data_IF_818086950639
#
_entry.id   IF_818086950639
#
_cell.length_a   1.000
_cell.length_b   1.000
_cell.length_c   1.000
_cell.angle_alpha   90.00
_cell.angle_beta   90.00
_cell.angle_gamma   90.00
#
_symmetry.space_group_name_H-M   'P 1'
#
loop_
_entity.id
_entity.type
_entity.pdbx_description
1 polymer ?
#
# COMPACT_ATOMS: atom_id res chain seq x y z
N UNK A 1 -8.82 -27.28 7.65
CA UNK A 1 -7.60 -25.94 6.37
C UNK A 1 -8.27 -24.66 6.26
N UNK A 2 -9.13 -24.36 6.12
CA UNK A 2 -9.83 -23.33 6.01
C UNK A 2 -9.84 -22.83 7.50
N UNK A 3 -10.53 -23.12 8.69
CA UNK A 3 -10.24 -22.81 9.82
C UNK A 3 -9.20 -22.44 10.52
N UNK A 4 -7.90 -23.89 10.15
CA UNK A 4 -6.67 -23.25 10.35
C UNK A 4 -6.44 -22.43 10.12
N UNK A 5 -6.11 -22.07 8.55
CA UNK A 5 -5.75 -20.47 8.01
C UNK A 5 -7.18 -19.41 8.64
N UNK A 6 -7.92 -19.72 8.88
CA UNK A 6 -8.65 -18.41 9.47
C UNK A 6 -8.46 -18.43 11.44
N UNK A 7 -8.00 -19.45 11.78
CA UNK A 7 -7.45 -19.04 13.27
C UNK A 7 -6.09 -18.25 13.30
N UNK A 8 -5.14 -18.84 12.16
CA UNK A 8 -3.45 -17.90 11.85
C UNK A 8 -2.45 -19.13 12.00
N UNK A 9 -3.54 -20.46 11.77
CA UNK A 9 -2.23 -21.74 11.90
C UNK A 9 -2.40 -22.03 10.25
N UNK A 10 -1.34 -21.34 9.47
CA UNK A 10 -1.03 -21.37 8.25
C UNK A 10 -0.51 -22.57 7.98
N UNK A 11 0.57 -22.96 8.65
CA UNK A 11 1.07 -24.42 8.94
C UNK A 11 0.26 -25.86 8.58
N UNK A 12 -0.79 -25.70 9.89
CA UNK A 12 -1.53 -27.09 9.96
C UNK A 12 -2.83 -26.70 8.49
N UNK A 13 -2.94 -25.63 8.24
CA UNK A 13 -3.28 -25.34 6.78
C UNK A 13 -3.04 -25.82 5.69
N UNK A 14 -1.52 -25.83 5.76
CA UNK A 14 -0.48 -26.11 4.46
C UNK A 14 -0.62 -27.51 4.19
N UNK A 15 -0.37 -28.29 5.56
CA UNK A 15 -0.54 -29.69 5.94
C UNK A 15 -1.59 -30.58 5.35
N UNK A 16 -2.55 -29.58 5.35
CA UNK A 16 -4.16 -30.65 4.89
C UNK A 16 -4.08 -30.61 3.92
N UNK A 17 -3.91 -29.11 3.29
CA UNK A 17 -3.97 -28.43 1.82
C UNK A 17 -2.41 -29.76 0.81
N UNK A 18 -1.93 -30.30 1.69
CA UNK A 18 -0.57 -30.98 1.00
C UNK A 18 -1.13 -32.41 0.59
N UNK A 19 -1.78 -32.77 1.95
CA UNK A 19 -2.20 -34.41 1.67
C UNK A 19 -3.38 -34.36 1.17
N UNK A 20 -3.94 -34.16 0.29
CA UNK A 20 -5.10 -33.86 -0.80
C UNK A 20 -4.30 -33.40 -2.14
N UNK A 21 -3.40 -32.73 -2.43
CA UNK A 21 -3.17 -32.64 -3.61
C UNK A 21 -2.01 -33.80 -3.69
N UNK A 22 -1.57 -34.29 -3.00
CA UNK A 22 -0.81 -35.48 -2.85
C UNK A 22 -1.00 -36.49 -3.79
N UNK A 23 -0.61 -36.58 -4.61
CA UNK A 23 -1.16 -38.20 -5.73
C UNK A 23 -2.15 -37.93 -6.79
N UNK A 24 -2.81 -36.24 -6.54
CA UNK A 24 -3.75 -35.82 -7.15
C UNK A 24 -3.48 -35.93 -9.00
N UNK A 25 -4.59 -36.10 -9.61
CA UNK A 25 -4.81 -35.58 -10.75
C UNK A 25 -5.29 -34.39 -11.47
N UNK A 26 -4.94 -33.71 -12.34
CA UNK A 26 -5.41 -32.46 -12.48
C UNK A 26 -6.81 -32.32 -12.78
N UNK A 27 -7.76 -34.02 -13.36
CA UNK A 27 -8.90 -34.12 -14.19
C UNK A 27 -9.96 -34.42 -12.80
N UNK A 28 -9.30 -34.62 -11.27
CA UNK A 28 -10.11 -35.25 -10.39
C UNK A 28 -10.89 -34.09 -10.19
N UNK A 29 -12.00 -33.98 -9.43
CA UNK A 29 -13.72 -33.22 -9.24
C UNK A 29 -13.18 -32.36 -8.09
N UNK A 30 -12.65 -33.11 -6.97
CA UNK A 30 -12.73 -31.78 -5.59
C UNK A 30 -11.46 -31.14 -5.71
N UNK A 31 -10.17 -31.36 -6.65
CA UNK A 31 -9.20 -30.56 -6.95
C UNK A 31 -9.20 -29.08 -6.76
N UNK A 32 -9.73 -28.78 -7.69
CA UNK A 32 -10.00 -27.17 -7.54
C UNK A 32 -10.34 -26.24 -6.40
N UNK A 33 -10.75 -26.63 -5.83
CA UNK A 33 -10.82 -25.58 -4.05
C UNK A 33 -9.93 -26.06 -3.39
N UNK A 34 -9.17 -27.39 -3.41
CA UNK A 34 -7.84 -27.45 -3.07
C UNK A 34 -6.66 -26.60 -3.48
N UNK A 35 -6.52 -26.42 -4.86
CA UNK A 35 -5.60 -25.35 -5.53
C UNK A 35 -6.02 -23.74 -5.04
N UNK A 36 -7.07 -23.61 -5.01
CA UNK A 36 -7.30 -22.22 -4.44
C UNK A 36 -7.03 -21.95 -3.39
N UNK A 37 -7.38 -22.81 -2.23
CA UNK A 37 -6.61 -22.80 -0.79
C UNK A 37 -5.02 -23.24 -0.69
N UNK A 38 -4.59 -23.93 -1.22
CA UNK A 38 -3.00 -24.58 -1.55
C UNK A 38 -2.54 -22.72 -1.47
N UNK A 39 -3.16 -22.21 -3.07
CA UNK A 39 -2.74 -20.98 -3.91
C UNK A 39 -2.76 -19.32 -2.61
N UNK A 40 -4.10 -19.25 -1.74
CA UNK A 40 -4.04 -19.02 -0.46
C UNK A 40 -2.83 -18.80 0.10
N UNK A 41 -2.71 -19.93 0.72
CA UNK A 41 -1.34 -20.07 1.83
C UNK A 41 -0.10 -19.85 1.51
N UNK A 42 0.17 -20.21 -0.23
CA UNK A 42 1.60 -19.50 -0.77
C UNK A 42 1.38 -18.25 -0.86
N UNK A 43 0.44 -17.21 -1.06
CA UNK A 43 0.04 -16.15 -1.10
C UNK A 43 -0.16 -15.50 0.41
N UNK A 44 -0.06 -16.03 1.55
CA UNK A 44 0.08 -15.63 2.72
C UNK A 44 1.76 -15.66 3.67
N UNK A 45 2.39 -16.76 2.80
CA UNK A 45 3.90 -16.71 3.34
C UNK A 45 4.64 -16.25 1.84
N UNK A 46 4.06 -15.37 1.55
CA UNK A 46 4.50 -14.56 -0.08
C UNK A 46 5.84 -15.52 -0.96
N UNK A 47 4.74 -16.83 -1.41
CA UNK A 47 5.52 -17.66 -2.14
C UNK A 47 4.58 -17.71 -3.26
N UNK A 48 5.01 -16.47 -4.11
CA UNK A 48 4.00 -16.42 -5.12
C UNK A 48 3.88 -16.96 -6.59
N UNK A 49 5.41 -17.19 -6.72
CA UNK A 49 5.42 -18.33 -7.45
C UNK A 49 5.05 -19.53 -7.49
N UNK A 50 4.73 -20.39 -6.14
CA UNK A 50 4.17 -21.21 -5.59
C UNK A 50 2.44 -21.04 -6.17
N UNK A 51 1.82 -20.29 -5.55
CA UNK A 51 0.50 -19.91 -6.02
C UNK A 51 0.38 -19.74 -7.36
N UNK A 52 1.06 -19.19 -8.34
CA UNK A 52 1.06 -19.23 -9.93
C UNK A 52 1.05 -20.49 -10.29
N UNK A 53 2.28 -21.40 -9.80
CA UNK A 53 2.29 -22.78 -10.06
C UNK A 53 0.98 -23.87 -10.37
N UNK A 54 0.31 -23.47 -9.46
CA UNK A 54 -0.89 -24.06 -8.71
C UNK A 54 -2.20 -23.89 -9.69
N UNK A 55 -2.01 -22.55 -9.97
CA UNK A 55 -3.35 -21.91 -10.91
C UNK A 55 -2.61 -22.37 -12.05
N UNK A 56 -1.34 -22.27 -12.89
CA UNK A 56 -1.00 -22.80 -14.23
C UNK A 56 -1.28 -24.46 -14.07
N UNK A 57 -1.26 -25.26 -13.23
CA UNK A 57 -1.34 -26.68 -13.55
C UNK A 57 -2.85 -26.82 -13.30
N UNK A 58 -3.90 -26.30 -12.77
CA UNK A 58 -4.67 -26.40 -13.05
C UNK A 58 -5.59 -26.07 -14.15
N UNK A 59 -5.62 -24.36 -14.34
CA UNK A 59 -5.72 -24.20 -15.97
C UNK A 59 -7.07 -23.26 -15.83
N UNK A 60 -7.25 -22.72 -16.40
CA UNK A 60 -8.25 -21.59 -16.91
C UNK A 60 -9.61 -22.42 -17.40
N UNK A 61 -9.87 -23.17 -17.54
CA UNK A 61 -11.31 -23.86 -17.92
C UNK A 61 -11.49 -24.66 -16.10
N UNK A 62 -10.71 -24.89 -15.70
CA UNK A 62 -11.07 -25.77 -14.47
C UNK A 62 -11.15 -24.86 -12.43
N UNK A 63 -10.61 -23.58 -13.23
CA UNK A 63 -10.34 -23.05 -11.84
C UNK A 63 -11.85 -22.25 -11.17
N UNK A 64 -12.18 -22.56 -9.82
CA UNK A 64 -13.54 -21.71 -9.81
C UNK A 64 -13.14 -20.21 -8.74
N UNK A 65 -12.42 -19.43 -9.13
CA UNK A 65 -11.19 -18.60 -8.47
C UNK A 65 -10.62 -18.06 -9.46
N UNK A 66 -11.04 -17.28 -10.60
CA UNK A 66 -10.03 -16.65 -11.18
C UNK A 66 -9.53 -15.58 -10.80
N UNK A 67 -10.44 -14.85 -9.79
CA UNK A 67 -9.51 -13.47 -9.12
C UNK A 67 -8.09 -14.02 -8.23
N UNK A 68 -8.23 -15.13 -7.49
CA UNK A 68 -7.04 -16.11 -6.81
C UNK A 68 -5.91 -15.88 -7.84
N UNK A 69 -6.24 -16.39 -9.26
CA UNK A 69 -5.78 -17.08 -10.12
C UNK A 69 -4.64 -15.70 -11.23
N UNK A 70 -6.30 -14.87 -11.07
CA UNK A 70 -5.48 -13.77 -12.42
C UNK A 70 -4.54 -12.56 -10.66
N UNK A 71 -4.30 -12.28 -9.36
CA UNK A 71 -3.86 -11.75 -8.37
C UNK A 71 -2.49 -12.80 -8.80
N UNK A 72 -2.43 -13.90 -8.67
CA UNK A 72 -1.18 -14.88 -8.36
C UNK A 72 -0.47 -14.87 -9.41
N UNK A 73 -0.92 -15.24 -11.08
CA UNK A 73 -0.03 -15.12 -12.06
C UNK A 73 0.58 -13.37 -12.30
N UNK A 74 -0.55 -12.39 -12.15
CA UNK A 74 0.08 -11.06 -12.08
C UNK A 74 1.53 -10.56 -11.32
N UNK A 75 1.30 -11.17 -9.93
CA UNK A 75 2.39 -11.06 -9.06
C UNK A 75 3.44 -11.34 -9.26
N UNK A 76 3.64 -12.32 -10.26
CA UNK A 76 4.93 -12.77 -11.06
C UNK A 76 5.41 -12.35 -12.46
N UNK A 77 4.32 -11.22 -12.91
CA UNK A 77 4.79 -10.61 -14.10
C UNK A 77 3.92 -11.85 -15.28
N UNK A 78 3.38 -12.70 -15.00
CA UNK A 78 2.73 -13.73 -15.80
C UNK A 78 1.35 -13.09 -16.31
N UNK A 79 1.67 -12.52 -17.51
CA UNK A 79 0.52 -11.26 -17.98
C UNK A 79 -0.40 -12.52 -18.72
N UNK A 80 0.40 -13.13 -19.87
CA UNK A 80 -0.33 -14.28 -20.87
C UNK A 80 -1.55 -15.34 -20.18
N UNK A 81 -0.95 -15.95 -19.24
CA UNK A 81 -1.86 -16.75 -18.10
C UNK A 81 -2.86 -15.96 -17.71
N UNK A 82 -2.46 -14.93 -17.03
CA UNK A 82 -3.43 -14.24 -16.53
C UNK A 82 -4.92 -13.74 -17.77
N UNK A 83 -3.99 -13.00 -18.81
CA UNK A 83 -5.39 -12.96 -19.89
C UNK A 83 -6.16 -13.97 -20.26
N UNK A 84 -5.73 -15.00 -20.00
CA UNK A 84 -6.47 -16.59 -20.38
C UNK A 84 -7.48 -16.49 -19.27
N UNK A 85 -6.99 -16.60 -18.21
CA UNK A 85 -7.87 -16.42 -17.29
C UNK A 85 -9.04 -15.70 -17.20
N UNK A 86 -8.90 -14.72 -17.16
CA UNK A 86 -9.91 -13.39 -17.74
C UNK A 86 -10.58 -13.24 -18.93
N UNK A 87 -10.61 -14.46 -19.69
CA UNK A 87 -10.67 -14.66 -20.82
C UNK A 87 -11.48 -15.63 -20.40
N UNK A 88 -11.26 -16.80 -20.15
CA UNK A 88 -12.22 -18.00 -19.80
C UNK A 88 -13.14 -18.09 -18.11
N UNK A 89 -12.86 -16.86 -17.72
CA UNK A 89 -13.90 -16.38 -16.68
C UNK A 89 -15.00 -15.31 -17.66
N UNK A 90 -14.83 -14.96 -18.49
CA UNK A 90 -15.74 -14.20 -19.36
C UNK A 90 -16.90 -15.18 -20.06
N UNK A 91 -16.43 -16.19 -20.28
CA UNK A 91 -17.58 -16.97 -20.85
C UNK A 91 -18.27 -17.59 -20.27
N UNK A 92 -18.17 -17.85 -18.83
CA UNK A 92 -18.89 -18.77 -17.99
C UNK A 92 -20.23 -18.00 -17.34
N UNK A 93 -21.06 -18.95 -16.62
CA UNK A 93 -22.29 -18.71 -16.72
C UNK A 93 -22.23 -17.45 -15.71
N UNK A 94 -23.12 -16.01 -15.95
CA UNK A 94 -22.96 -14.99 -14.65
C UNK A 94 -24.37 -15.43 -12.92
N UNK A 95 -23.50 -16.31 -12.47
CA UNK A 95 -24.40 -16.90 -11.34
C UNK A 95 -23.46 -15.33 -10.55
N UNK A 96 -24.63 -14.92 -9.15
CA UNK A 96 -24.12 -14.19 -8.35
C UNK A 96 -22.81 -14.39 -8.25
N UNK A 97 -22.41 -15.43 -7.47
CA UNK A 97 -20.77 -15.33 -6.58
C UNK A 97 -19.84 -14.55 -7.78
N UNK A 98 -19.59 -15.72 -8.80
CA UNK A 98 -18.92 -14.67 -10.17
C UNK A 98 -19.30 -13.31 -10.50
N UNK A 99 -20.63 -12.76 -11.03
CA UNK A 99 -20.73 -11.52 -11.01
C UNK A 99 -20.67 -10.28 -10.17
N UNK A 100 -20.55 -10.89 -8.79
CA UNK A 100 -19.85 -10.07 -8.05
C UNK A 100 -17.86 -9.93 -7.93
N UNK A 101 -17.54 -10.96 -8.17
CA UNK A 101 -16.05 -10.90 -8.31
C UNK A 101 -15.48 -10.65 -9.69
N UNK A 102 -16.13 -11.16 -10.88
CA UNK A 102 -15.92 -10.09 -12.10
C UNK A 102 -15.13 -9.07 -12.39
N UNK A 103 -15.68 -7.36 -12.01
CA UNK A 103 -15.18 -6.43 -11.62
C UNK A 103 -13.87 -6.55 -11.66
N UNK A 104 -13.26 -7.37 -10.14
CA UNK A 104 -12.15 -7.08 -9.73
C UNK A 104 -11.51 -8.17 -10.46
N UNK A 105 -12.07 -9.01 -11.19
CA UNK A 105 -10.75 -9.68 -11.83
C UNK A 105 -10.57 -8.96 -13.40
N UNK A 106 -11.75 -8.34 -13.81
CA UNK A 106 -11.05 -7.23 -14.89
C UNK A 106 -9.74 -6.11 -14.35
N UNK A 107 -10.17 -5.69 -13.67
CA UNK A 107 -9.70 -4.37 -12.60
C UNK A 107 -8.29 -4.88 -12.83
N UNK A 108 -8.00 -5.67 -12.45
CA UNK A 108 -6.77 -6.59 -11.87
C UNK A 108 -5.44 -6.74 -13.25
N UNK A 109 -6.31 -6.67 -14.44
CA UNK A 109 -5.53 -7.16 -15.64
C UNK A 109 -5.78 -5.66 -16.08
N UNK A 110 -6.85 -5.29 -16.61
CA UNK A 110 -6.79 -3.68 -16.58
C UNK A 110 -5.25 -2.89 -16.23
N UNK A 111 -5.18 -2.90 -14.61
CA UNK A 111 -4.47 -2.15 -14.09
C UNK A 111 -2.97 -1.96 -14.84
N UNK A 112 -2.69 -2.99 -15.36
CA UNK A 112 -1.54 -3.17 -16.28
C UNK A 112 -1.40 -2.32 -17.41
N UNK A 113 -2.38 -1.54 -17.47
CA UNK A 113 -3.04 -0.57 -18.97
C UNK A 113 -3.47 0.94 -18.28
N UNK A 114 -4.60 0.60 -17.34
CA UNK A 114 -5.13 1.73 -16.96
C UNK A 114 -5.50 1.57 -15.73
N UNK A 115 -4.61 2.90 -14.50
CA UNK A 115 -4.46 2.38 -13.41
C UNK A 115 -5.82 2.82 -12.72
N UNK A 116 -6.61 3.62 -13.14
CA UNK A 116 -7.58 4.84 -12.74
C UNK A 116 -8.93 3.78 -13.07
N UNK A 117 -9.28 3.31 -13.92
CA UNK A 117 -10.08 2.34 -14.14
C UNK A 117 -10.27 0.88 -13.72
N UNK A 118 -9.17 0.54 -13.46
CA UNK A 118 -8.67 -0.41 -12.39
C UNK A 118 -8.86 -0.70 -11.24
N UNK A 119 -8.42 0.14 -10.31
CA UNK A 119 -8.79 0.29 -9.09
C UNK A 119 -10.31 0.24 -8.54
N UNK A 120 -10.95 0.79 -9.13
CA UNK A 120 -12.60 1.31 -9.07
C UNK A 120 -13.41 0.05 -9.24
N UNK A 121 -13.03 -1.02 -10.44
CA UNK A 121 -13.27 -1.81 -10.48
C UNK A 121 -12.93 -2.94 -9.69
N UNK A 122 -11.77 -3.27 -9.24
CA UNK A 122 -11.17 -3.64 -7.97
C UNK A 122 -11.68 -3.55 -6.65
N UNK A 123 -11.97 -2.83 -6.12
CA UNK A 123 -12.83 -2.32 -4.65
C UNK A 123 -13.97 -2.92 -5.21
N UNK A 124 -14.63 -2.24 -6.46
CA UNK A 124 -16.48 -2.65 -6.70
C UNK A 124 -16.40 -4.69 -6.41
N UNK A 125 -15.86 -4.85 -7.19
CA UNK A 125 -15.59 -6.78 -6.95
C UNK A 125 -15.34 -7.14 -5.68
N UNK A 126 -14.60 -6.13 -4.99
CA UNK A 126 -13.56 -7.09 -3.44
C UNK A 126 -14.93 -6.30 -2.40
N UNK A 127 -15.67 -5.38 -2.61
CA UNK A 127 -16.20 -4.97 -1.56
C UNK A 127 -18.14 -5.27 -1.67
N UNK A 128 -18.28 -5.98 -3.08
CA UNK A 128 -19.33 -7.15 -3.13
C UNK A 128 -19.23 -8.10 -2.39
N UNK A 129 -18.16 -8.21 -2.14
CA UNK A 129 -18.21 -10.09 -1.27
C UNK A 129 -18.70 -10.14 0.14
N UNK A 130 -19.05 -10.90 0.19
CA UNK A 130 -19.96 -10.94 1.86
C UNK A 130 -18.65 -10.77 2.60
N UNK A 131 -18.90 -9.62 3.55
CA UNK A 131 -17.72 -9.07 4.41
C UNK A 131 -17.45 -9.73 5.43
N UNK A 132 -18.84 -10.91 6.33
CA UNK A 132 -18.79 -11.23 7.03
C UNK A 132 -18.53 -12.88 7.19
N UNK A 133 -17.96 -12.93 6.13
CA UNK A 133 -17.35 -14.29 5.85
C UNK A 133 -15.91 -13.54 4.91
N UNK A 134 -14.87 -13.64 4.92
CA UNK A 134 -13.72 -13.05 3.96
C UNK A 134 -13.46 -14.59 3.83
N UNK A 135 -13.66 -15.25 2.59
CA UNK A 135 -13.23 -16.80 2.34
C UNK A 135 -11.65 -16.40 2.27
N UNK A 136 -11.11 -17.37 2.66
CA UNK A 136 -9.40 -17.01 2.56
C UNK A 136 -9.03 -16.96 1.23
N UNK A 137 -9.92 -17.23 0.12
CA UNK A 137 -9.64 -16.82 -1.29
C UNK A 137 -8.62 -15.44 -1.86
N UNK A 138 -8.47 -14.53 -1.02
CA UNK A 138 -8.88 -12.94 -1.20
C UNK A 138 -6.99 -12.13 -1.04
N UNK A 139 -5.59 -12.97 -0.54
CA UNK A 139 -4.81 -12.44 0.41
C UNK A 139 -4.41 -11.65 -1.03
N UNK A 140 -3.88 -12.40 -1.97
CA UNK A 140 -2.92 -11.43 -3.43
C UNK A 140 -3.92 -10.76 -4.06
N UNK A 141 -5.35 -10.78 -3.87
CA UNK A 141 -6.02 -10.04 -4.66
C UNK A 141 -6.38 -8.35 -3.59
N UNK A 142 -6.60 -8.86 -2.39
CA UNK A 142 -6.05 -7.84 -1.39
C UNK A 142 -5.14 -6.99 -1.50
N UNK A 143 -4.31 -7.37 -1.07
CA UNK A 143 -2.43 -6.96 -1.50
C UNK A 143 -2.27 -5.96 -2.87
N UNK A 144 -3.11 -6.69 -3.79
CA UNK A 144 -3.25 -6.16 -5.29
C UNK A 144 -4.02 -4.38 -4.80
N UNK A 145 -5.21 -4.35 -4.67
CA UNK A 145 -5.93 -3.26 -4.60
C UNK A 145 -5.67 -2.63 -3.55
N UNK A 146 -5.11 -2.93 -2.18
CA UNK A 146 -4.19 -2.12 -1.63
C UNK A 146 -2.90 -1.13 -1.77
N UNK A 147 -1.68 -2.16 -3.11
CA UNK A 147 -1.05 -1.78 -3.72
C UNK A 147 -1.26 -0.55 -4.77
N UNK A 148 -2.88 -0.67 -5.17
CA UNK A 148 -3.35 -0.06 -6.41
C UNK A 148 -3.61 1.30 -5.69
N UNK A 149 -4.35 1.06 -4.28
CA UNK A 149 -5.26 2.17 -3.83
C UNK A 149 -4.27 3.29 -3.31
N UNK A 150 -3.11 3.05 -3.12
CA UNK A 150 -1.90 3.34 -2.30
C UNK A 150 -1.03 4.29 -3.41
N UNK A 151 -1.02 4.24 -4.70
CA UNK A 151 -0.85 4.68 -6.12
C UNK A 151 -1.58 5.98 -6.14
N UNK A 152 -3.16 5.76 -6.21
CA UNK A 152 -4.00 6.77 -6.86
C UNK A 152 -4.07 7.66 -5.68
N UNK A 153 -3.74 7.76 -4.37
CA UNK A 153 -3.71 8.60 -3.41
C UNK A 153 -5.11 8.73 -2.53
N UNK A 154 -6.22 7.52 -3.08
CA UNK A 154 -7.52 7.83 -2.46
C UNK A 154 -7.01 7.03 -1.46
N UNK A 155 -8.48 7.24 -0.44
CA UNK A 155 -8.59 7.21 1.19
C UNK A 155 -9.41 5.42 1.20
N UNK A 156 -9.53 4.66 -0.20
CA UNK A 156 -9.98 3.69 -0.29
C UNK A 156 -9.21 2.17 0.16
N UNK A 157 -7.97 2.68 0.81
CA UNK A 157 -6.87 1.82 1.12
C UNK A 157 -7.26 1.45 2.72
N UNK A 158 -8.00 1.98 3.59
CA UNK A 158 -8.27 1.56 4.65
C UNK A 158 -9.34 1.05 4.59
N UNK A 159 -10.14 1.10 3.59
CA UNK A 159 -11.50 0.42 3.98
C UNK A 159 -11.01 -1.47 3.31
N UNK A 160 -10.43 -0.94 2.17
CA UNK A 160 -9.73 -2.80 1.75
C UNK A 160 -8.72 -3.29 3.08
N UNK A 161 -7.73 -2.64 3.97
CA UNK A 161 -6.81 -2.97 5.11
C UNK A 161 -7.98 -3.99 6.36
N UNK A 162 -9.13 -3.11 6.41
CA UNK A 162 -9.97 -3.39 7.06
C UNK A 162 -10.76 -5.40 6.84
N UNK A 163 -10.50 -5.30 5.46
CA UNK A 163 -11.07 -6.74 5.16
C UNK A 163 -9.76 -7.64 5.57
N UNK A 164 -8.20 -7.20 5.46
CA UNK A 164 -7.61 -8.27 5.59
C UNK A 164 -6.88 -8.70 7.03
N UNK A 165 -7.88 -8.52 7.50
CA UNK A 165 -7.63 -8.64 9.14
C UNK A 165 -8.05 -10.35 9.34
N UNK A 166 -6.89 -10.90 9.65
CA UNK A 166 -6.31 -12.73 9.89
C UNK A 166 -5.75 -13.02 11.12
N UNK A 167 -5.21 -11.70 11.80
CA UNK A 167 -4.87 -11.66 13.00
C UNK A 167 -4.06 -10.19 13.38
N UNK A 168 -3.36 -9.89 14.81
CA UNK A 168 -2.80 -8.92 14.94
C UNK A 168 -1.34 -8.65 14.80
N UNK A 169 -0.66 -9.67 14.14
CA UNK A 169 0.38 -9.53 13.27
C UNK A 169 0.53 -8.69 12.19
N UNK A 170 -0.57 -9.02 10.99
CA UNK A 170 -0.62 -8.28 9.49
C UNK A 170 -0.48 -6.45 9.88
N UNK A 171 0.82 -6.72 9.05
CA UNK A 171 1.54 -5.25 8.99
C UNK A 171 1.09 -4.16 8.18
N UNK A 172 -0.23 -4.85 7.47
CA UNK A 172 -0.84 -4.01 6.44
C UNK A 172 -1.34 -2.41 6.73
N UNK A 173 -2.03 -2.42 8.15
CA UNK A 173 -2.67 -1.02 8.59
C UNK A 173 -1.43 -0.13 8.82
N UNK A 174 -0.72 -0.77 9.36
CA UNK A 174 0.51 -0.04 9.48
C UNK A 174 1.47 0.26 8.18
N UNK A 175 1.38 -0.24 7.02
CA UNK A 175 1.90 0.25 5.81
C UNK A 175 1.02 1.35 5.39
N UNK A 176 -0.27 0.95 5.40
CA UNK A 176 -0.56 1.78 4.84
C UNK A 176 -0.59 3.44 5.88
N UNK A 177 -0.74 3.81 7.27
CA UNK A 177 -0.52 4.93 7.63
C UNK A 177 0.92 5.19 7.57
N UNK A 178 1.87 4.74 7.03
CA UNK A 178 3.04 4.96 6.79
C UNK A 178 2.92 5.53 5.59
N UNK A 179 2.44 5.03 4.53
CA UNK A 179 2.38 6.07 2.95
C UNK A 179 1.27 7.25 3.07
N UNK A 180 0.36 7.39 3.94
CA UNK A 180 -0.20 7.99 4.10
C UNK A 180 0.39 9.02 5.33
N UNK A 181 1.31 9.04 5.55
CA UNK A 181 2.44 9.84 6.15
C UNK A 181 1.78 9.87 7.97
N UNK A 182 1.28 9.22 8.36
CA UNK A 182 0.87 9.23 9.86
C UNK A 182 1.57 8.17 10.43
N UNK A 183 2.85 8.88 10.70
CA UNK A 183 4.10 8.00 11.52
C UNK A 183 3.79 7.28 12.81
N UNK A 184 2.93 7.82 13.12
CA UNK A 184 2.51 7.66 15.01
C UNK A 184 1.33 6.30 14.46
N UNK A 185 0.73 6.58 13.76
CA UNK A 185 -0.37 5.37 13.84
C UNK A 185 0.44 4.18 12.97
N UNK A 186 1.32 4.75 12.31
CA UNK A 186 2.24 3.34 11.64
C UNK A 186 3.43 2.50 12.50
N UNK A 187 3.81 3.29 13.85
CA UNK A 187 4.78 3.29 14.79
C UNK A 187 3.58 2.42 15.45
N UNK A 188 2.55 2.41 16.03
CA UNK A 188 1.62 2.22 17.13
C UNK A 188 1.32 0.80 16.47
N UNK A 189 0.52 0.36 15.52
CA UNK A 189 0.42 -0.57 14.68
C UNK A 189 1.20 -1.33 14.09
N UNK A 190 2.68 -0.66 13.99
CA UNK A 190 3.87 -1.69 13.75
C UNK A 190 3.53 -3.38 14.50
N UNK A 191 3.65 -4.31 13.61
CA UNK A 191 3.79 -5.56 14.69
C UNK A 191 5.30 -5.72 15.11
N UNK A 192 5.36 -5.69 16.72
CA UNK A 192 6.24 -6.32 17.42
C UNK A 192 7.48 -7.28 16.90
N UNK A 193 6.51 -8.50 16.49
CA UNK A 193 6.36 -9.94 16.17
C UNK A 193 5.76 -9.86 15.00
N UNK A 194 6.49 -9.63 13.89
CA UNK A 194 5.85 -10.25 12.82
C UNK A 194 6.09 -11.72 12.49
N UNK A 195 5.15 -12.62 12.22
CA UNK A 195 4.77 -14.42 11.85
C UNK A 195 5.58 -14.69 9.99
N UNK A 196 6.32 -15.36 10.24
CA UNK A 196 6.68 -16.04 8.93
C UNK A 196 7.68 -14.54 7.97
N UNK A 197 8.41 -15.69 6.79
CA UNK A 197 8.91 -14.64 6.01
C UNK A 197 8.45 -12.97 5.84
N UNK A 198 7.25 -13.19 5.30
CA UNK A 198 6.97 -11.86 4.37
C UNK A 198 6.57 -11.02 5.32
N UNK A 199 5.35 -11.10 6.55
CA UNK A 199 5.30 -10.01 7.09
C UNK A 199 6.76 -9.73 8.04
N UNK A 200 7.72 -10.53 8.31
CA UNK A 200 9.25 -9.83 8.64
C UNK A 200 9.58 -9.00 7.66
N UNK A 201 9.66 -9.06 6.31
CA UNK A 201 9.88 -8.43 5.39
C UNK A 201 9.32 -6.87 5.49
N UNK A 202 8.13 -7.17 5.31
CA UNK A 202 6.88 -5.94 5.34
C UNK A 202 7.26 -5.52 6.70
N UNK A 203 7.04 -5.68 7.74
CA UNK A 203 6.99 -4.82 8.73
C UNK A 203 8.90 -4.25 9.01
N UNK A 204 9.83 -4.98 8.40
CA UNK A 204 10.94 -4.34 8.90
C UNK A 204 10.98 -2.69 7.47
N UNK A 205 10.76 -3.45 6.64
CA UNK A 205 10.43 -2.62 5.34
C UNK A 205 9.74 -1.06 6.17
N UNK A 206 8.60 -1.14 6.94
CA UNK A 206 8.07 -0.22 7.96
C UNK A 206 8.66 0.68 8.96
N UNK A 207 9.68 -0.40 9.60
CA UNK A 207 10.55 -0.08 10.20
C UNK A 207 11.46 0.99 9.99
N UNK A 208 12.08 0.75 8.85
CA UNK A 208 12.84 1.02 7.61
C UNK A 208 12.25 2.86 7.55
N UNK A 209 11.18 2.60 7.42
CA UNK A 209 10.14 4.03 6.60
C UNK A 209 10.06 4.71 7.25
N UNK A 210 9.81 4.70 8.49
CA UNK A 210 9.70 5.25 9.74
C UNK A 210 11.68 5.87 10.65
N UNK A 211 11.75 5.08 10.51
CA UNK A 211 13.76 5.28 10.83
C UNK A 211 13.82 6.76 9.61
N UNK A 212 13.98 6.38 8.35
CA UNK A 212 13.85 6.92 7.30
C UNK A 212 13.35 8.22 7.31
N UNK A 213 12.44 8.87 7.84
CA UNK A 213 11.48 9.98 7.78
C UNK A 213 11.50 10.74 8.83
N UNK A 214 12.27 10.09 10.08
CA UNK A 214 12.71 11.03 11.47
C UNK A 214 14.24 11.07 10.72
N UNK A 215 14.62 11.04 10.09
CA UNK A 215 16.12 11.42 10.15
C UNK A 215 16.80 10.19 10.79
N UNK A 216 16.82 9.26 11.42
CA UNK A 216 17.43 8.42 12.45
C UNK A 216 18.30 7.14 11.51
N UNK A 217 19.69 7.93 11.50
CA UNK A 217 20.57 7.28 10.41
C UNK A 217 20.90 5.84 11.67
N UNK A 218 21.00 5.78 12.82
CA UNK A 218 21.29 5.12 14.32
C UNK A 218 20.40 4.29 13.92
N UNK A 219 19.20 4.22 14.12
CA UNK A 219 18.26 3.36 13.99
C UNK A 219 17.82 2.64 12.33
N UNK A 220 18.07 2.93 11.42
CA UNK A 220 18.47 2.64 10.68
C UNK A 220 19.29 1.83 9.98
N UNK A 221 20.78 1.51 10.70
CA UNK A 221 22.02 1.21 10.63
C UNK A 221 21.66 0.12 11.56
N UNK A 222 21.12 -0.07 12.59
CA UNK A 222 20.64 -0.91 13.63
C UNK A 222 19.72 -2.06 12.87
N UNK A 223 18.21 -1.54 12.22
CA UNK A 223 16.92 -2.27 11.40
C UNK A 223 18.06 -3.17 10.01
N UNK A 224 19.15 -2.54 9.45
CA UNK A 224 19.88 -2.96 8.58
C UNK A 224 20.45 -4.30 8.55
N UNK A 225 20.71 -4.55 9.54
CA UNK A 225 21.69 -5.72 10.39
C UNK A 225 20.54 -7.02 9.61
N UNK A 226 19.43 -6.71 9.97
CA UNK A 226 18.64 -7.97 9.79
C UNK A 226 17.84 -8.02 7.93
N UNK A 227 18.51 -7.28 7.25
CA UNK A 227 17.82 -6.80 6.36
C UNK A 227 18.30 -8.12 5.10
N UNK A 228 19.87 -8.72 5.00
CA UNK A 228 20.15 -10.06 4.62
C UNK A 228 19.27 -10.96 4.94
N UNK A 229 19.20 -11.19 6.09
CA UNK A 229 18.71 -12.39 6.32
C UNK A 229 16.86 -12.60 6.40
N UNK A 230 16.28 -11.49 5.79
CA UNK A 230 14.84 -11.00 5.48
C UNK A 230 14.44 -11.06 3.77
N UNK A 231 15.65 -10.06 3.86
CA UNK A 231 15.71 -10.00 2.23
C UNK A 231 15.92 -11.87 1.07
N UNK A 232 16.73 -12.54 1.94
CA UNK A 232 17.33 -14.05 1.62
C UNK A 232 15.90 -15.03 1.48
N UNK A 233 14.94 -14.66 2.29
CA UNK A 233 13.47 -15.00 2.43
C UNK A 233 12.40 -15.35 1.86
N UNK A 234 12.44 -14.05 1.23
CA UNK A 234 11.12 -13.65 -0.47
C UNK A 234 11.55 -13.54 -1.08
N UNK A 235 10.49 -13.89 -1.69
CA UNK A 235 10.47 -13.63 -3.50
C UNK A 235 10.25 -12.02 -3.65
N UNK A 236 10.78 -11.98 -5.21
CA UNK A 236 10.11 -10.32 -5.41
C UNK A 236 9.03 -10.79 -6.52
N UNK A 237 7.95 -9.93 -5.98
CA UNK A 237 6.24 -10.15 -6.80
C UNK A 237 5.88 -8.75 -6.94
N UNK A 238 5.13 -8.41 -7.48
CA UNK A 238 4.16 -7.26 -7.85
C UNK A 238 4.00 -6.47 -6.85
N UNK A 239 3.46 -6.96 -5.31
CA UNK A 239 2.89 -6.37 -4.13
C UNK A 239 4.18 -6.24 -3.36
N UNK A 240 5.26 -6.91 -3.59
CA UNK A 240 5.99 -6.28 -2.92
C UNK A 240 6.90 -4.90 -3.02
N UNK A 241 6.86 -4.12 -4.31
CA UNK A 241 8.00 -3.37 -4.52
C UNK A 241 7.57 -2.38 -3.71
N UNK A 242 6.32 -2.26 -3.51
CA UNK A 242 6.34 -0.51 -2.63
C UNK A 242 7.41 -0.82 -1.28
N UNK A 243 7.20 -2.00 -0.98
CA UNK A 243 7.86 -2.49 0.37
C UNK A 243 9.58 -2.43 -0.19
N UNK A 244 10.31 -2.69 -1.05
CA UNK A 244 11.37 -2.97 -1.51
C UNK A 244 12.02 -1.58 -1.87
N UNK A 245 11.26 -0.45 -2.43
CA UNK A 245 11.50 0.46 -2.28
C UNK A 245 11.80 1.24 -0.92
N UNK A 246 11.62 0.92 -0.27
CA UNK A 246 11.90 1.67 1.53
C UNK A 246 13.39 1.02 1.60
N UNK A 247 12.92 -0.12 1.18
CA UNK A 247 14.76 -1.04 1.60
C UNK A 247 15.97 -0.40 0.37
N UNK A 248 15.67 -0.33 -0.62
CA UNK A 248 16.81 0.92 -1.71
C UNK A 248 16.76 1.74 -0.80
N UNK A 249 15.97 2.74 -0.63
CA UNK A 249 16.04 4.30 -0.31
C UNK A 249 17.16 3.87 1.19
N UNK A 250 16.96 2.92 1.75
CA UNK A 250 17.96 3.17 2.81
C UNK A 250 19.10 2.75 2.43
N UNK A 251 19.12 1.53 1.72
CA UNK A 251 20.60 0.87 1.41
C UNK A 251 21.59 2.43 0.51
N UNK A 252 20.81 2.67 -0.11
CA UNK A 252 21.83 3.75 -1.14
C UNK A 252 21.78 4.74 0.54
N UNK A 253 21.21 5.16 1.26
CA UNK A 253 21.69 6.29 2.42
C UNK A 253 22.73 5.74 3.44
N UNK A 254 22.96 4.01 3.04
CA UNK A 254 23.91 3.72 4.21
C UNK A 254 24.55 2.77 3.41
N UNK A 255 25.29 3.43 1.95
CA UNK A 255 25.97 2.50 1.36
C UNK A 255 26.55 1.38 0.97
N UNK A 256 24.89 0.93 1.31
CA UNK A 256 24.78 -0.84 1.37
C UNK A 256 23.99 -1.08 -0.39
N UNK A 257 23.95 -0.23 -1.08
CA UNK A 257 22.86 -0.60 -2.03
C UNK A 257 23.30 -2.00 -2.98
N UNK A 258 25.16 -2.32 -3.24
CA UNK A 258 25.19 -3.47 -3.58
C UNK A 258 24.50 -4.68 -2.89
N UNK A 259 23.93 -5.09 -1.61
CA UNK A 259 23.54 -5.94 -0.80
C UNK A 259 22.40 -6.47 -1.74
N UNK A 260 21.49 -5.28 -2.31
CA UNK A 260 20.08 -5.19 -2.50
C UNK A 260 20.22 -5.38 -4.57
N UNK A 261 21.15 -5.07 -5.43
CA UNK A 261 20.93 -5.07 -6.66
C UNK A 261 20.15 -6.45 -7.38
N UNK A 262 20.90 -7.74 -7.01
CA UNK A 262 19.82 -8.80 -7.24
C UNK A 262 18.14 -8.73 -7.18
N UNK A 263 18.00 -8.15 -6.26
CA UNK A 263 16.81 -7.62 -6.15
C UNK A 263 16.11 -6.51 -7.07
N UNK A 264 17.33 -5.83 -6.93
CA UNK A 264 16.79 -4.41 -7.95
C UNK A 264 16.63 -4.91 -9.55
N UNK A 265 17.50 -5.43 -10.05
CA UNK A 265 17.47 -6.11 -10.98
C UNK A 265 15.97 -7.28 -11.62
N UNK A 266 15.92 -8.04 -10.13
CA UNK A 266 14.48 -9.05 -10.04
C UNK A 266 13.25 -8.15 -10.42
N UNK A 267 13.60 -6.76 -9.73
CA UNK A 267 11.97 -6.24 -9.72
C UNK A 267 12.47 -5.21 -11.43
N UNK A 268 13.60 -4.72 -11.85
CA UNK A 268 13.37 -4.04 -13.55
C UNK A 268 12.87 -5.07 -14.39
N UNK A 269 13.19 -6.43 -14.25
CA UNK A 269 13.00 -7.66 -15.36
C UNK A 269 11.72 -7.49 -14.69
N UNK A 270 10.72 -8.17 -13.96
CA UNK A 270 9.44 -7.95 -13.35
C UNK A 270 8.82 -7.04 -14.31
N UNK A 271 9.06 -6.06 -13.76
CA UNK A 271 8.37 -4.54 -14.55
C UNK A 271 8.31 -4.59 -16.04
N UNK A 272 9.41 -4.92 -16.62
CA UNK A 272 9.57 -4.78 -17.84
C UNK A 272 9.06 -5.87 -18.47
N UNK A 273 8.85 -7.31 -18.16
CA UNK A 273 8.04 -8.40 -18.57
C UNK A 273 6.90 -8.01 -18.47
N UNK A 274 6.19 -6.72 -18.07
CA UNK A 274 5.05 -6.37 -17.69
C UNK A 274 4.16 -5.26 -18.83
N UNK A 275 5.42 -4.53 -19.50
CA UNK A 275 5.91 -3.49 -19.92
C UNK A 275 5.31 -2.47 -19.54
N UNK A 276 6.15 -2.38 -18.38
CA UNK A 276 6.57 -1.19 -17.35
C UNK A 276 5.26 -0.19 -17.12
N UNK A 277 4.05 -1.49 -16.74
CA UNK A 277 3.08 -0.56 -16.31
C UNK A 277 2.72 0.05 -15.17
N UNK A 278 1.96 1.84 -15.58
CA UNK A 278 2.43 3.21 -14.74
C UNK A 278 1.75 2.44 -13.47
N UNK A 279 0.97 2.08 -13.30
CA UNK A 279 0.50 1.73 -12.05
C UNK A 279 0.88 0.71 -11.35
N UNK A 280 2.76 0.18 -11.60
CA UNK A 280 3.02 -0.67 -10.85
C UNK A 280 4.60 0.21 -11.02
N UNK A 281 5.08 0.96 -11.51
CA UNK A 281 6.18 0.97 -12.44
C UNK A 281 6.65 2.34 -11.29
N UNK A 282 5.53 3.57 -11.71
CA UNK A 282 5.70 4.67 -11.45
C UNK A 282 6.44 5.57 -9.86
N UNK A 283 6.14 4.50 -8.70
CA UNK A 283 6.81 4.20 -7.80
C UNK A 283 8.65 4.32 -7.20
N UNK A 284 8.12 2.93 -8.06
CA UNK A 284 9.93 2.09 -8.11
C UNK A 284 10.32 2.59 -8.71
N UNK A 285 10.11 3.58 -9.87
CA UNK A 285 11.56 4.40 -11.02
C UNK A 285 11.46 5.89 -10.15
N UNK A 286 9.97 6.55 -8.97
CA UNK A 286 10.75 7.60 -8.33
C UNK A 286 11.62 7.44 -7.10
N UNK A 287 11.50 5.62 -6.51
CA UNK A 287 12.24 5.54 -5.56
C UNK A 287 14.25 5.33 -5.95
N UNK A 288 13.81 4.93 -7.12
CA UNK A 288 14.86 5.03 -8.14
C UNK A 288 15.72 5.98 -8.02
N UNK A 289 15.40 7.03 -8.16
CA UNK A 289 15.81 8.51 -8.34
C UNK A 289 16.08 8.83 -6.99
N UNK A 290 15.34 8.86 -6.16
CA UNK A 290 15.34 9.29 -5.03
C UNK A 290 16.33 8.30 -4.07
N UNK A 291 16.96 6.91 -4.01
CA UNK A 291 18.20 6.50 -4.10
C UNK A 291 19.26 6.66 -4.32
N UNK A 292 19.48 7.18 -6.00
CA UNK A 292 20.45 7.65 -6.55
C UNK A 292 20.93 8.93 -6.16
N UNK A 293 20.19 9.91 -5.47
CA UNK A 293 20.13 11.48 -4.71
C UNK A 293 20.74 11.22 -3.46
N UNK A 294 20.40 10.01 -3.10
CA UNK A 294 21.03 9.59 -1.53
C UNK A 294 21.97 8.86 -1.76
N UNK A 295 22.88 8.91 -2.24
CA UNK A 295 23.92 7.85 -2.90
C UNK A 295 24.65 9.25 -3.81
N UNK A 296 24.86 10.26 -4.13
CA UNK A 296 24.97 11.08 -4.61
C UNK A 296 25.64 10.72 -5.75
N UNK A 297 24.36 9.95 -6.76
CA UNK A 297 25.18 9.53 -8.36
C UNK A 297 24.25 10.46 -9.50
N UNK A 298 24.94 11.35 -9.96
CA UNK A 298 24.03 12.44 -10.53
C UNK A 298 23.70 11.40 -11.93
N UNK A 299 24.59 10.44 -12.47
CA UNK A 299 24.48 9.76 -13.81
C UNK A 299 23.66 9.12 -13.72
N UNK A 300 23.42 8.20 -11.85
CA UNK A 300 22.59 7.01 -11.64
C UNK A 300 20.91 7.77 -11.93
N UNK A 301 21.03 8.96 -11.45
CA UNK A 301 19.59 9.86 -10.92
C UNK A 301 19.24 10.41 -12.24
N UNK A 302 20.35 10.87 -13.10
CA UNK A 302 19.82 11.12 -14.57
C UNK A 302 18.84 9.90 -15.00
N UNK A 303 19.34 9.04 -15.67
CA UNK A 303 18.86 7.68 -16.02
C UNK A 303 17.97 6.93 -15.19
N UNK A 304 17.55 7.43 -14.00
CA UNK A 304 16.18 7.16 -13.71
C UNK A 304 15.09 8.33 -13.91
N UNK A 305 15.49 9.39 -14.04
CA UNK A 305 14.68 11.05 -14.22
C UNK A 305 14.03 10.20 -15.97
N UNK A 306 15.10 9.78 -16.64
CA UNK A 306 14.32 9.52 -18.21
C UNK A 306 13.66 8.46 -17.70
N UNK A 307 13.96 7.06 -17.31
CA UNK A 307 12.68 5.69 -17.09
C UNK A 307 11.99 6.40 -16.46
N UNK A 308 11.71 7.61 -15.28
CA UNK A 308 10.08 7.96 -14.93
C UNK A 308 9.52 8.68 -16.13
N UNK A 309 10.41 9.44 -16.50
CA UNK A 309 10.01 10.07 -17.78
C UNK A 309 9.09 9.61 -18.84
N UNK A 310 9.44 8.54 -18.93
CA UNK A 310 8.65 7.81 -20.26
C UNK A 310 7.37 7.03 -19.69
N UNK A 311 7.22 7.12 -18.37
CA UNK A 311 5.99 6.64 -17.60
C UNK A 311 4.79 8.26 -17.88
N UNK A 312 5.43 8.78 -18.01
CA UNK A 312 4.81 10.42 -17.39
C UNK A 312 4.00 10.21 -18.89
N UNK A 313 2.50 10.80 -18.45
CA UNK A 313 1.54 11.01 -19.95
C UNK A 313 1.34 12.35 -19.59
N UNK A 314 0.26 13.18 -20.54
CA UNK A 314 0.18 14.70 -20.61
C UNK A 314 -0.60 15.27 -18.73
N UNK A 315 -1.11 14.29 -18.03
CA UNK A 315 -1.22 14.43 -16.50
C UNK A 315 -1.40 13.22 -15.69
N UNK A 316 -0.94 13.22 -14.58
CA UNK A 316 -1.78 12.09 -13.62
C UNK A 316 -0.16 12.14 -12.39
N UNK A 317 -0.45 11.32 -11.90
CA UNK A 317 0.59 10.90 -10.31
C UNK A 317 2.04 10.35 -11.10
N UNK A 318 2.22 9.98 -12.56
CA UNK A 318 3.69 9.72 -12.82
C UNK A 318 4.30 10.86 -13.38
N UNK A 319 3.02 11.69 -14.10
CA UNK A 319 3.75 13.21 -14.55
C UNK A 319 4.67 13.84 -12.76
N UNK A 320 3.81 14.14 -12.35
CA UNK A 320 4.07 14.55 -10.99
C UNK A 320 5.00 14.33 -10.39
N UNK A 321 5.17 12.70 -10.05
CA UNK A 321 6.82 12.28 -9.78
C UNK A 321 8.02 12.40 -10.30
N UNK A 322 7.42 12.63 -11.75
CA UNK A 322 8.80 12.55 -12.97
C UNK A 322 8.94 13.93 -12.93
N UNK A 323 8.23 15.30 -12.53
CA UNK A 323 8.55 16.46 -12.59
C UNK A 323 9.15 16.65 -11.29
N UNK A 324 9.04 16.29 -10.55
CA UNK A 324 9.48 16.26 -8.96
C UNK A 324 10.61 15.63 -8.73
N UNK A 325 10.90 14.79 -9.38
CA UNK A 325 12.43 13.98 -9.89
C UNK A 325 13.43 14.63 -10.46
N UNK A 326 12.83 15.14 -11.35
CA UNK A 326 13.75 16.50 -11.94
C UNK A 326 14.18 17.52 -11.70
N UNK A 327 13.44 17.63 -10.55
CA UNK A 327 13.71 19.21 -9.63
C UNK A 327 14.35 18.75 -8.36
N UNK A 328 14.12 17.47 -8.02
CA UNK A 328 14.82 16.87 -6.70
C UNK A 328 16.50 16.75 -7.42
N UNK A 329 16.42 15.66 -7.95
CA UNK A 329 17.94 15.55 -8.96
C UNK A 329 18.39 17.67 -9.38
N UNK A 330 17.89 18.18 -10.22
CA UNK A 330 18.82 19.90 -9.97
C UNK A 330 19.03 20.56 -8.90
N UNK A 331 18.36 20.24 -7.59
CA UNK A 331 18.29 20.68 -6.87
C UNK A 331 19.88 19.94 -6.05
N UNK A 332 20.02 18.54 -6.40
CA UNK A 332 20.85 17.60 -5.75
C UNK A 332 22.13 18.22 -6.42
N UNK A 333 22.47 18.21 -7.28
CA UNK A 333 23.23 18.82 -8.43
C UNK A 333 23.68 20.17 -7.76
N UNK A 334 23.26 21.04 -7.50
CA UNK A 334 23.13 22.09 -6.98
C UNK A 334 23.04 23.21 -8.49
N UNK A 335 22.34 22.95 -8.99
CA UNK A 335 21.42 23.69 -10.29
C UNK A 335 20.85 24.54 -10.03
N UNK A 336 20.63 25.81 -10.50
CA UNK A 336 19.57 26.73 -9.96
C UNK A 336 17.97 26.36 -10.54
N UNK A 337 17.72 26.59 -9.61
CA UNK A 337 15.86 25.89 -10.08
C UNK A 337 15.02 27.23 -9.72
N UNK A 338 13.94 27.33 -10.41
CA UNK A 338 13.16 28.75 -10.04
C UNK A 338 11.89 28.28 -8.87
N UNK A 339 11.50 29.65 -7.95
CA UNK A 339 10.93 29.06 -7.36
C UNK A 339 9.50 28.23 -7.43
N UNK A 340 9.19 28.29 -8.67
CA UNK A 340 7.74 27.87 -9.59
C UNK A 340 7.95 26.71 -9.95
N UNK A 341 9.00 26.23 -10.06
CA UNK A 341 9.60 24.75 -10.31
C UNK A 341 9.41 24.13 -9.11
N UNK A 342 9.77 24.68 -8.20
CA UNK A 342 10.15 24.02 -6.53
C UNK A 342 7.98 23.48 -5.99
N UNK A 343 7.67 25.06 -6.06
CA UNK A 343 6.36 24.73 -5.85
C UNK A 343 5.43 23.76 -6.92
N UNK A 344 5.59 23.63 -8.44
CA UNK A 344 4.90 23.05 -9.04
C UNK A 344 5.21 21.56 -8.27
N UNK A 345 6.42 21.18 -8.22
CA UNK A 345 6.98 19.96 -7.29
C UNK A 345 6.30 19.68 -6.15
N UNK A 346 6.35 20.47 -5.65
CA UNK A 346 5.38 20.22 -3.95
C UNK A 346 4.15 19.75 -4.33
N UNK A 347 3.52 20.49 -5.03
CA UNK A 347 2.31 20.32 -5.35
C UNK A 347 1.64 18.85 -6.05
N UNK A 348 2.94 18.79 -6.88
CA UNK A 348 2.69 17.39 -7.68
C UNK A 348 2.95 16.63 -6.44
N UNK A 349 3.90 15.95 -5.65
CA UNK A 349 4.00 15.20 -4.58
C UNK A 349 2.66 15.38 -3.88
N UNK A 350 2.30 16.45 -3.47
CA UNK A 350 0.83 16.49 -2.14
C UNK A 350 -0.17 15.61 -3.17
N UNK A 351 -0.83 15.82 -4.38
CA UNK A 351 -1.34 14.95 -5.12
C UNK A 351 -0.94 13.87 -5.69
N UNK A 352 -0.01 13.38 -5.50
CA UNK A 352 0.26 11.79 -5.41
C UNK A 352 0.60 11.39 -4.17
N UNK A 353 0.05 12.06 -3.09
CA UNK A 353 -0.07 11.58 -2.13
C UNK A 353 1.34 11.14 -0.89
N UNK A 354 2.49 12.08 -1.42
CA UNK A 354 3.82 12.07 -1.11
C UNK A 354 4.43 13.24 -0.31
N UNK A 355 3.59 13.72 0.61
CA UNK A 355 3.46 14.87 1.59
C UNK A 355 4.88 15.06 2.32
N UNK A 356 5.50 14.02 2.72
CA UNK A 356 6.95 13.83 3.17
C UNK A 356 7.67 14.52 2.53
N UNK A 357 7.64 13.71 0.89
CA UNK A 357 9.02 13.81 0.05
C UNK A 357 8.85 14.98 -0.36
N UNK A 358 7.30 16.04 -0.30
CA UNK A 358 7.22 17.34 -0.87
C UNK A 358 7.72 17.95 -0.01
N UNK A 359 7.67 17.49 1.52
CA UNK A 359 8.44 19.20 2.62
C UNK A 359 9.71 18.67 2.51
N UNK A 360 10.27 17.74 2.17
CA UNK A 360 11.62 17.34 2.31
C UNK A 360 12.51 17.91 1.13
N UNK A 361 11.91 17.55 -0.15
CA UNK A 361 12.30 18.78 -1.37
C UNK A 361 12.25 20.00 -0.98
N UNK A 362 11.36 20.74 -0.83
CA UNK A 362 11.17 22.27 -0.02
C UNK A 362 12.28 22.53 1.18
N UNK A 363 12.27 21.96 1.63
CA UNK A 363 13.44 22.03 2.85
C UNK A 363 15.04 21.53 2.12
N UNK A 364 14.62 20.77 1.34
CA UNK A 364 16.40 20.80 0.66
C UNK A 364 16.74 21.83 -0.33
N UNK A 365 15.52 22.16 -1.57
CA UNK A 365 15.87 23.64 -1.93
C UNK A 365 16.09 24.95 -1.40
N UNK A 366 15.65 25.26 -0.16
CA UNK A 366 15.80 25.67 1.10
C UNK A 366 16.99 26.15 1.75
N UNK A 367 17.96 24.79 2.03
CA UNK A 367 19.29 25.09 2.16
C UNK A 367 20.00 25.03 1.41
N UNK A 368 19.69 24.97 -0.15
CA UNK A 368 20.47 25.19 -1.39
C UNK A 368 20.14 26.76 -1.69
N UNK A 369 19.48 27.80 -1.39
CA UNK A 369 19.04 28.90 -1.66
C UNK A 369 20.00 30.01 -0.97
N UNK A 370 20.30 30.63 -1.99
CA UNK A 370 21.51 31.98 -1.78
C UNK A 370 20.85 32.90 -1.28
N UNK A 371 19.26 33.18 -1.76
CA UNK A 371 18.64 34.20 -1.06
C UNK A 371 17.91 34.10 0.12
N UNK A 372 18.40 34.47 1.69
CA UNK A 372 17.78 34.45 2.75
C UNK A 372 16.31 34.78 2.64
N UNK A 373 15.32 35.42 1.72
CA UNK A 373 14.10 35.44 1.80
C UNK A 373 13.30 34.25 0.94
N UNK A 374 13.99 34.30 -0.54
CA UNK A 374 13.26 32.42 -0.94
C UNK A 374 13.74 31.05 0.03
N UNK A 375 14.88 31.55 0.56
CA UNK A 375 15.24 30.72 1.33
C UNK A 375 13.58 29.91 2.37
N UNK A 376 13.83 31.03 3.25
CA UNK A 376 12.67 31.50 4.59
C UNK A 376 10.90 30.89 3.62
N UNK A 377 10.69 31.94 2.17
CA UNK A 377 9.60 31.12 1.94
C UNK A 377 9.49 29.46 1.28
N UNK A 378 10.47 28.59 1.03
CA UNK A 378 10.49 27.36 0.80
C UNK A 378 10.47 26.14 1.98
N UNK A 379 10.91 27.43 3.10
CA UNK A 379 10.86 26.57 4.92
C UNK A 379 9.74 26.57 5.14
N UNK A 380 8.77 27.72 4.97
CA UNK A 380 7.30 27.78 5.53
C UNK A 380 6.50 27.15 4.42
N UNK A 381 6.60 26.98 2.99
CA UNK A 381 6.35 25.29 2.19
C UNK A 381 6.19 24.24 3.14
N UNK A 382 7.95 23.95 3.57
CA UNK A 382 7.79 23.00 3.94
C UNK A 382 7.69 22.60 5.11
N UNK A 383 6.84 23.50 6.06
CA UNK A 383 6.13 23.35 7.20
C UNK A 383 4.65 23.39 6.98
N UNK A 384 4.38 23.94 6.27
CA UNK A 384 2.77 23.81 6.13
C UNK A 384 2.54 22.47 5.66
N UNK A 385 2.99 21.82 4.52
CA UNK A 385 2.54 20.89 3.98
C UNK A 385 2.84 19.63 5.55
N UNK A 386 3.65 19.70 6.21
CA UNK A 386 4.40 18.91 7.39
C UNK A 386 2.54 19.17 8.00
N UNK A 387 2.15 20.71 8.47
CA UNK A 387 1.26 20.14 9.20
C UNK A 387 -0.13 20.69 8.75
N UNK A 388 0.08 20.31 7.24
CA UNK A 388 -1.25 19.74 6.69
C UNK A 388 -1.14 18.37 6.62
N UNK A 389 -0.23 17.53 6.30
CA UNK A 389 -0.30 16.17 6.80
C UNK A 389 -0.62 15.93 7.92
N UNK A 390 -0.20 16.48 8.88
CA UNK A 390 -0.55 15.74 10.25
C UNK A 390 -2.44 16.77 10.34
N UNK A 391 -3.07 17.52 10.01
CA UNK A 391 -4.06 17.32 10.08
C UNK A 391 -4.92 16.37 8.79
N UNK A 392 -5.00 15.88 8.16
CA UNK A 392 -5.21 15.14 7.01
C UNK A 392 -5.15 13.83 7.86
N UNK A 393 -4.12 12.89 8.59
CA UNK A 393 -3.82 12.19 9.45
C UNK A 393 -4.81 12.17 10.38
N UNK A 394 -5.28 13.49 11.22
CA UNK A 394 -5.85 13.02 12.07
C UNK A 394 -7.54 13.22 11.44
N UNK A 395 -7.75 13.76 10.28
CA UNK A 395 -9.10 13.83 10.00
C UNK A 395 -9.75 12.56 8.80
N UNK A 396 -8.58 11.79 8.65
CA UNK A 396 -8.69 10.28 7.95
C UNK A 396 -9.47 9.15 8.42
N UNK A 397 -9.77 8.53 8.11
CA UNK A 397 -10.48 7.55 8.24
C UNK A 397 -11.72 7.15 9.12
N UNK A 398 -11.65 5.67 9.10
CA UNK A 398 -12.91 5.55 10.23
C UNK A 398 -12.91 6.27 11.61
N UNK A 399 -13.53 6.35 12.77
CA UNK A 399 -13.43 6.84 14.19
C UNK A 399 -12.32 6.24 14.66
N UNK A 400 -11.10 6.67 15.62
CA UNK A 400 -10.87 5.87 16.53
C UNK A 400 -11.77 5.63 17.46
N UNK A 401 -11.07 4.00 17.62
CA UNK A 401 -12.26 3.43 19.44
C UNK A 401 -12.32 4.23 20.53
N UNK A 402 -11.51 5.49 20.68
CA UNK A 402 -11.98 6.08 21.68
C UNK A 402 -13.22 7.36 21.13
N UNK A 403 -12.78 7.49 20.09
CA UNK A 403 -13.45 8.69 18.88
C UNK A 403 -15.44 7.82 18.65
N UNK A 404 -15.24 6.70 18.64
CA UNK A 404 -16.21 5.50 18.66
C UNK A 404 -17.13 5.49 19.81
N UNK A 405 -16.73 5.42 20.69
CA UNK A 405 -17.21 5.26 21.95
C UNK A 405 -17.62 6.90 22.50
N UNK A 406 -16.74 8.21 22.24
CA UNK A 406 -17.66 9.30 22.30
C UNK A 406 -18.46 9.48 21.79
N UNK A 407 -18.59 8.53 20.44
CA UNK A 407 -20.34 8.82 19.39
C UNK A 407 -20.85 8.33 19.29
N UNK A 408 -20.29 6.89 20.05
CA UNK A 408 -21.59 6.17 20.99
C UNK A 408 -22.34 7.10 21.73
N UNK A 409 -21.95 7.50 22.54
CA UNK A 409 -22.29 8.21 23.75
C UNK A 409 -23.27 9.43 23.86
N UNK A 410 -22.62 10.37 22.11
CA UNK A 410 -23.06 11.27 21.43
C UNK A 410 -24.21 10.86 20.73
N UNK A 411 -24.74 9.72 20.23
CA UNK A 411 -25.54 9.27 19.72
C UNK A 411 -26.83 8.96 20.29
N UNK A 412 -26.57 8.34 21.94
CA UNK A 412 -27.27 8.15 23.03
C UNK A 412 -27.50 9.30 23.18
N UNK A 413 -27.34 10.42 23.28
CA UNK A 413 -27.97 11.77 23.70
C UNK A 413 -27.41 12.24 25.04
N UNK A 414 -26.17 11.69 25.34
CA UNK A 414 -25.50 12.57 26.28
C UNK A 414 -24.85 13.87 26.06
N UNK A 415 -24.87 14.55 27.40
CA UNK A 415 -24.00 15.70 27.34
C UNK A 415 -23.09 15.43 27.38
N UNK A 416 -21.57 16.73 26.86
CA UNK A 416 -20.25 16.80 27.29
C UNK A 416 -20.01 16.25 28.83
N UNK A 417 -20.55 17.01 29.54
CA UNK A 417 -20.71 16.40 30.87
C UNK A 417 -20.63 14.88 31.38
N UNK A 418 -21.87 14.51 31.02
CA UNK A 418 -22.35 13.28 31.14
C UNK A 418 -21.50 11.86 29.93
N UNK A 419 -20.81 12.35 29.30
CA UNK A 419 -19.72 11.62 28.51
C UNK A 419 -18.37 11.60 29.08
N UNK A 420 -18.49 12.75 29.50
CA UNK A 420 -16.96 13.20 30.33
C UNK A 420 -17.37 12.09 31.65
N UNK A 421 -17.76 12.19 32.53
CA UNK A 421 -18.35 11.30 33.42
C UNK A 421 -18.11 10.06 33.46
N UNK A 422 -19.14 9.42 32.09
CA UNK A 422 -19.37 7.85 31.44
C UNK A 422 -17.87 7.41 31.54
N UNK A 423 -17.13 8.40 30.58
CA UNK A 423 -15.31 8.14 29.74
C UNK A 423 -14.54 7.88 30.87
N UNK A 424 -14.50 8.53 32.04
CA UNK A 424 -13.42 8.81 32.70
C UNK A 424 -12.54 9.78 31.82
N UNK A 425 -12.82 10.78 31.68
CA UNK A 425 -12.09 12.32 30.71
C UNK A 425 -13.25 13.42 31.27
N UNK A 426 -12.35 14.58 30.56
CA UNK A 426 -12.90 16.28 30.97
C UNK A 426 -14.21 16.40 30.00
N UNK A 427 -14.78 16.78 30.09
CA UNK A 427 -15.63 17.53 29.35
C UNK A 427 -14.87 18.31 28.24
N UNK A 428 -13.70 19.01 28.58
CA UNK A 428 -12.61 19.74 27.77
C UNK A 428 -12.44 18.95 26.81
N UNK A 429 -11.85 17.53 27.09
CA UNK A 429 -11.48 16.69 26.27
C UNK A 429 -12.41 16.02 25.62
N UNK A 430 -13.67 15.77 25.72
CA UNK A 430 -14.84 15.24 25.20
C UNK A 430 -15.06 16.39 23.87
N UNK A 431 -14.99 17.84 24.44
CA UNK A 431 -15.19 18.75 23.21
C UNK A 431 -14.26 18.38 22.16
N UNK A 432 -12.92 18.33 22.35
CA UNK A 432 -11.76 17.74 21.17
C UNK A 432 -12.44 16.68 20.32
N UNK A 433 -12.59 15.46 21.57
CA UNK A 433 -12.77 14.69 20.91
C UNK A 433 -14.04 15.06 19.38
N UNK A 434 -15.03 15.12 19.68
CA UNK A 434 -16.12 15.67 19.21
C UNK A 434 -15.70 16.68 17.89
N UNK A 435 -14.68 17.34 18.41
CA UNK A 435 -14.48 18.71 17.15
C UNK A 435 -13.86 17.63 16.08
N UNK A 436 -12.82 16.94 16.64
CA UNK A 436 -12.09 15.78 15.92
C UNK A 436 -13.27 15.08 14.80
N UNK A 437 -14.06 14.34 15.72
CA UNK A 437 -15.58 13.80 14.71
C UNK A 437 -15.51 14.49 13.64
N UNK A 438 -16.22 15.92 14.08
CA UNK A 438 -17.01 16.74 13.17
C UNK A 438 -16.20 16.77 11.77
N UNK A 439 -14.77 16.86 12.22
CA UNK A 439 -13.88 17.00 11.17
C UNK A 439 -13.47 15.70 10.04
N UNK A 440 -13.41 14.89 10.97
CA UNK A 440 -13.09 13.23 10.17
C UNK A 440 -14.82 13.13 9.23
N UNK A 441 -15.83 13.33 9.68
CA UNK A 441 -16.76 13.18 9.17
C UNK A 441 -18.02 14.31 7.89
N UNK A 442 -16.71 15.50 8.17
CA UNK A 442 -17.27 16.86 7.57
C UNK A 442 -18.42 17.11 7.72
N UNK A 443 -18.76 17.47 9.48
CA UNK A 443 -20.20 17.94 9.31
C UNK A 443 -19.91 19.13 9.91
N UNK A 444 -20.61 20.05 9.62
CA UNK A 444 -20.63 21.32 9.82
C UNK A 444 -21.71 21.64 10.91
N UNK A 445 -22.70 20.54 10.88
CA UNK A 445 -23.59 21.16 12.36
C UNK A 445 -23.61 19.87 13.08
N UNK A 446 -24.26 19.82 14.28
CA UNK A 446 -24.62 19.08 15.28
C UNK A 446 -25.52 17.44 14.61
N UNK A 447 -26.37 18.05 14.09
CA UNK A 447 -27.25 17.57 12.76
C UNK A 447 -26.57 16.90 12.12
N UNK A 448 -25.74 17.51 11.36
CA UNK A 448 -24.92 17.05 10.30
C UNK A 448 -24.35 15.01 10.78
N UNK A 449 -23.61 16.29 11.94
CA UNK A 449 -22.41 14.79 12.55
C UNK A 449 -23.35 13.82 13.51
N UNK A 450 -24.91 13.90 13.67
CA UNK A 450 -25.72 12.75 14.44
C UNK A 450 -26.20 11.81 12.97
N UNK A 451 -26.24 12.32 11.95
CA UNK A 451 -26.65 11.80 10.90
C UNK A 451 -24.99 11.22 10.38
N UNK A 452 -24.66 11.83 10.24
CA UNK A 452 -23.16 11.28 9.15
C UNK A 452 -22.52 9.66 10.31
N UNK A 453 -22.97 10.01 11.44
CA UNK A 453 -22.05 8.94 12.04
C UNK A 453 -23.21 7.79 12.31
N UNK A 454 -24.60 8.00 12.20
CA UNK A 454 -25.33 6.80 11.53
C UNK A 454 -25.49 6.28 10.24
N UNK A 455 -25.01 6.94 9.35
CA UNK A 455 -24.82 6.60 8.15
C UNK A 455 -23.46 5.98 7.74
N UNK A 456 -22.78 6.15 8.63
CA UNK A 456 -21.00 5.13 9.01
C UNK A 456 -21.26 4.08 9.54
N UNK A 457 -22.51 3.64 10.21
CA UNK A 457 -22.89 2.55 11.26
C UNK A 457 -22.91 2.43 12.57
N UNK A 458 -22.11 3.85 13.33
CA UNK A 458 -22.44 3.88 14.48
C UNK A 458 -23.79 4.02 15.20
N UNK A 459 -23.96 2.98 16.08
CA UNK A 459 -24.81 3.08 17.14
C UNK A 459 -25.29 3.44 18.33
#
# INVERSE_FOLDING_TARGET
>A
ARLALAAGDVDGAAAVADRHLEGASVEDADVPPWIALAADIAGVRGHHTHAADLHRWLGPTRTDDALGAVAALLGVGDRESAAAFVATDATRPPIGVRARRAPAVRGLSASLDDPTAALDDVVRGLSAGDVRRPAPATYAPLLAAVSLSLQTATPTAHLMASTVRSSTADPTESWIALRAGDLETAGRRCPAEPVGAADRFRTLAIRLGLARRAGDVGAMTALWLQAPSVLAAVEVDLYSLAHLAEYRVVAARLGQTAQIDRRIAAVDELLTGLGDPVAWSADWRFAEVVSAIAARDSGAAAVGCERLSRLATSAGPATDLARAAEVWTRIADAQPVPTSDVDAAVDGLRRAGRAWEAARLAGEAALRSDDSRTAAALLHTARAVAEERRDAVDTAGPLTEREAEVARELLAGFTYREIGERLFISAKTVEHHVARIRRRLDAGSRSELLSALRAAGYR
#
